data_IF_471009912973
#
_entry.id   IF_471009912973
#
_cell.length_a   1.000
_cell.length_b   1.000
_cell.length_c   1.000
_cell.angle_alpha   90.00
_cell.angle_beta   90.00
_cell.angle_gamma   90.00
#
_symmetry.space_group_name_H-M   'P 1'
#
loop_
_entity.id
_entity.type
_entity.pdbx_description
1 polymer ?
#
# COMPACT_ATOMS: atom_id res chain seq x y z
N UNK A 1 7.31 -30.04 4.14
CA UNK A 1 6.61 -29.20 4.97
C UNK A 1 5.82 -30.14 5.47
N UNK A 2 4.28 -30.65 4.73
CA UNK A 2 3.73 -31.64 4.58
C UNK A 2 3.54 -32.79 5.17
N UNK A 3 4.81 -33.56 4.61
CA UNK A 3 5.48 -34.78 5.33
C UNK A 3 6.06 -34.55 6.42
N UNK A 4 6.56 -33.52 6.78
CA UNK A 4 7.56 -32.85 7.89
C UNK A 4 6.68 -33.62 9.85
N UNK A 5 7.00 -34.57 10.22
CA UNK A 5 6.66 -35.61 11.63
C UNK A 5 6.42 -33.75 12.32
N UNK A 6 7.40 -32.76 12.56
CA UNK A 6 7.00 -32.09 13.38
C UNK A 6 6.01 -30.57 13.51
N UNK A 7 5.63 -30.75 11.96
CA UNK A 7 4.58 -29.95 11.34
C UNK A 7 3.45 -30.53 11.71
N UNK A 8 3.38 -32.11 11.22
CA UNK A 8 2.17 -32.55 11.62
C UNK A 8 1.35 -32.93 12.57
N UNK A 9 2.50 -32.89 14.10
CA UNK A 9 2.62 -32.59 15.81
C UNK A 9 2.10 -31.37 15.88
N UNK A 10 2.79 -30.12 15.24
CA UNK A 10 2.17 -28.95 15.67
C UNK A 10 0.96 -28.90 15.29
N UNK A 11 0.32 -28.93 13.97
CA UNK A 11 -1.11 -28.71 13.45
C UNK A 11 -2.05 -30.19 14.10
N UNK A 12 -1.52 -30.79 14.53
CA UNK A 12 -2.25 -31.45 16.00
C UNK A 12 -2.54 -30.95 16.76
N UNK A 13 -1.76 -30.39 17.98
CA UNK A 13 -1.50 -29.36 18.90
C UNK A 13 -2.29 -27.91 18.32
N UNK A 14 -2.44 -27.54 17.82
CA UNK A 14 -3.11 -26.32 17.42
C UNK A 14 -4.54 -26.27 16.55
N UNK A 15 -5.06 -27.37 16.75
CA UNK A 15 -6.54 -27.51 16.02
C UNK A 15 -7.57 -27.07 17.01
N UNK A 16 -7.84 -26.02 16.24
CA UNK A 16 -8.71 -24.97 16.15
C UNK A 16 -8.33 -23.89 16.68
N UNK A 17 -7.07 -23.43 17.27
CA UNK A 17 -6.24 -22.48 17.32
C UNK A 17 -6.01 -21.27 16.22
N UNK A 18 -5.82 -21.92 14.96
CA UNK A 18 -5.69 -21.37 13.77
C UNK A 18 -7.14 -21.39 12.97
N UNK A 19 -8.09 -20.00 13.02
CA UNK A 19 -8.96 -19.63 12.42
C UNK A 19 -9.23 -19.69 11.12
N UNK A 20 -8.35 -18.96 10.26
CA UNK A 20 -8.19 -19.05 8.72
C UNK A 20 -6.81 -18.26 8.36
N UNK A 21 -6.15 -18.48 7.27
CA UNK A 21 -5.02 -18.14 6.25
C UNK A 21 -5.63 -17.75 4.91
N UNK A 22 -5.22 -16.01 4.41
CA UNK A 22 -5.44 -15.79 3.36
C UNK A 22 -3.76 -15.76 3.30
N UNK A 23 -3.49 -15.89 1.68
CA UNK A 23 -2.53 -15.90 1.09
C UNK A 23 -3.01 -14.65 -0.48
N UNK A 24 -1.87 -14.05 -0.59
CA UNK A 24 -1.77 -12.90 -1.71
C UNK A 24 -1.10 -12.76 -1.87
N UNK A 25 -0.95 -13.01 -3.70
CA UNK A 25 0.35 -12.45 -4.27
C UNK A 25 0.08 -10.85 -4.18
N UNK A 26 1.47 -9.70 -4.14
CA UNK A 26 1.62 -8.72 -4.75
C UNK A 26 2.59 -8.35 -5.24
N UNK A 27 2.71 -7.63 -6.60
CA UNK A 27 3.92 -7.22 -7.25
C UNK A 27 3.97 -5.75 -7.62
N UNK A 28 5.06 -5.55 -7.94
CA UNK A 28 5.57 -3.75 -8.22
C UNK A 28 4.23 -2.91 -9.02
N UNK A 29 4.11 -2.17 -8.54
CA UNK A 29 3.47 -1.32 -9.73
C UNK A 29 4.17 -0.73 -11.14
N UNK A 30 3.88 -0.93 -11.66
CA UNK A 30 4.79 -0.52 -13.21
C UNK A 30 5.45 0.43 -13.41
N UNK A 31 5.32 1.80 -12.45
CA UNK A 31 6.36 2.34 -12.74
C UNK A 31 7.82 2.36 -11.11
N UNK A 32 7.35 1.51 -10.57
CA UNK A 32 7.94 0.79 -9.22
C UNK A 32 9.49 0.23 -9.79
N UNK A 33 10.66 0.74 -9.20
CA UNK A 33 10.93 1.81 -8.17
C UNK A 33 10.89 3.32 -8.55
N UNK A 34 10.34 4.39 -8.00
CA UNK A 34 10.50 5.37 -8.36
C UNK A 34 11.51 5.76 -8.69
N UNK A 35 11.93 6.60 -9.86
CA UNK A 35 13.45 7.33 -9.76
C UNK A 35 14.03 8.10 -8.41
N UNK A 36 15.33 8.23 -8.18
CA UNK A 36 15.93 9.27 -7.57
C UNK A 36 15.87 10.04 -6.55
N UNK A 37 14.49 9.84 -5.76
CA UNK A 37 14.77 10.93 -4.65
C UNK A 37 13.82 10.60 -3.49
N UNK A 38 13.25 9.38 -3.33
CA UNK A 38 12.26 8.42 -2.22
C UNK A 38 12.77 7.77 -1.10
N UNK A 39 13.78 7.41 -1.04
CA UNK A 39 14.04 6.22 -0.51
C UNK A 39 14.38 7.11 0.88
N UNK A 40 14.70 8.13 1.14
CA UNK A 40 15.06 8.45 2.65
C UNK A 40 14.08 9.34 3.14
N UNK A 41 13.49 8.93 4.41
CA UNK A 41 12.52 9.87 5.04
C UNK A 41 12.17 8.98 6.43
N UNK A 42 11.68 9.52 7.23
CA UNK A 42 11.16 8.61 8.40
C UNK A 42 10.16 7.73 8.50
N UNK A 43 9.87 6.20 8.45
CA UNK A 43 9.30 4.94 8.86
C UNK A 43 8.44 4.81 9.83
N UNK A 44 8.81 5.18 10.78
CA UNK A 44 8.50 5.39 12.77
C UNK A 44 6.39 5.21 12.41
N UNK A 45 6.38 5.38 11.55
CA UNK A 45 4.46 5.59 11.23
C UNK A 45 4.48 5.26 10.07
N UNK A 46 3.68 4.19 9.41
CA UNK A 46 3.33 3.94 8.02
C UNK A 46 1.74 3.93 7.62
N UNK A 47 1.69 4.74 6.92
CA UNK A 47 0.12 5.01 6.26
C UNK A 47 0.08 3.81 5.11
N UNK A 48 -0.50 2.64 5.52
CA UNK A 48 -0.75 1.70 4.51
C UNK A 48 -2.33 1.56 3.26
N UNK A 49 -2.55 1.57 2.50
CA UNK A 49 -3.45 1.87 2.03
C UNK A 49 -3.79 0.77 0.56
N UNK A 50 -5.02 0.52 0.90
CA UNK A 50 -5.50 -1.01 0.45
C UNK A 50 -6.80 -0.54 -0.76
N UNK A 51 -6.45 -0.17 -1.90
CA UNK A 51 -8.07 0.02 -2.86
C UNK A 51 -7.57 -1.11 -3.68
N UNK A 52 -9.06 -1.21 -3.99
CA UNK A 52 -9.92 -2.56 -4.54
C UNK A 52 -10.09 -1.36 -6.14
N UNK A 53 -9.60 -1.18 -7.09
CA UNK A 53 -10.47 -0.51 -8.83
C UNK A 53 -11.66 -1.63 -8.91
N UNK A 54 -12.42 -0.91 -9.36
CA UNK A 54 -13.65 -1.63 -10.05
C UNK A 54 -13.07 -2.49 -11.83
N UNK A 55 -13.85 -3.55 -11.99
CA UNK A 55 -13.32 -4.03 -12.73
C UNK A 55 -12.88 -3.87 -14.29
N UNK A 56 -11.82 -4.06 -14.67
CA UNK A 56 -11.06 -3.50 -16.22
C UNK A 56 -10.45 -1.89 -15.81
N UNK A 57 -10.22 -1.43 -14.78
CA UNK A 57 -9.86 0.18 -14.44
C UNK A 57 -8.54 -0.03 -13.71
N UNK A 58 -7.95 -1.31 -13.58
CA UNK A 58 -6.67 -1.61 -13.08
C UNK A 58 -5.71 -0.47 -13.97
N UNK A 59 -5.41 -0.83 -15.13
CA UNK A 59 -4.37 -0.11 -15.85
C UNK A 59 -5.15 1.27 -15.88
N UNK A 60 -6.18 1.66 -16.10
CA UNK A 60 -6.13 2.60 -16.13
C UNK A 60 -5.86 3.77 -14.76
N UNK A 61 -6.12 3.35 -13.66
CA UNK A 61 -5.85 3.69 -12.37
C UNK A 61 -3.90 4.06 -12.48
N UNK A 62 -3.29 3.05 -12.81
CA UNK A 62 -1.94 3.52 -12.84
C UNK A 62 -1.52 4.45 -13.70
N UNK A 63 -1.97 4.43 -14.70
CA UNK A 63 -1.69 5.68 -16.12
C UNK A 63 -1.74 6.96 -15.50
N UNK A 64 -3.09 6.79 -14.83
CA UNK A 64 -3.57 7.91 -14.04
C UNK A 64 -2.61 8.73 -12.87
N UNK A 65 -2.57 7.64 -12.04
CA UNK A 65 -1.76 7.71 -11.20
C UNK A 65 0.03 8.39 -11.99
N UNK A 66 0.45 7.82 -12.53
CA UNK A 66 1.49 8.19 -13.13
C UNK A 66 1.86 9.50 -13.79
N UNK A 67 1.23 9.79 -14.75
CA UNK A 67 0.48 11.22 -15.22
C UNK A 67 0.32 11.87 -14.25
N UNK A 68 -0.81 11.86 -13.24
CA UNK A 68 -0.86 12.87 -12.44
C UNK A 68 -0.92 13.30 -11.35
N UNK A 69 -0.84 12.00 -10.78
CA UNK A 69 -0.97 11.66 -9.19
C UNK A 69 0.10 11.86 -8.34
N UNK A 70 1.60 11.30 -8.90
CA UNK A 70 2.56 10.68 -8.43
C UNK A 70 3.38 12.11 -8.40
N UNK A 71 3.42 12.74 -9.10
CA UNK A 71 4.44 14.40 -8.79
C UNK A 71 3.52 14.88 -7.91
N UNK A 72 2.59 14.97 -7.55
CA UNK A 72 1.67 16.02 -6.16
C UNK A 72 1.80 15.54 -5.66
N UNK A 73 1.88 14.16 -5.11
CA UNK A 73 1.75 12.94 -3.91
C UNK A 73 2.98 12.77 -3.25
N UNK A 74 4.30 12.59 -4.35
CA UNK A 74 5.75 12.61 -3.69
C UNK A 74 6.23 14.00 -3.35
N UNK A 75 5.38 15.00 -3.95
CA UNK A 75 6.23 16.72 -3.80
C UNK A 75 5.51 16.91 -2.21
N UNK A 76 4.52 16.04 -1.39
CA UNK A 76 3.61 16.73 -0.12
C UNK A 76 4.25 15.27 0.77
N UNK A 77 4.29 14.21 0.38
CA UNK A 77 4.34 12.78 1.27
C UNK A 77 5.98 12.90 1.38
N UNK A 78 6.51 12.34 0.18
CA UNK A 78 8.09 12.34 0.50
C UNK A 78 8.17 10.73 -0.16
N UNK A 79 7.96 10.28 1.10
CA UNK A 79 8.61 9.01 1.29
C UNK A 79 7.58 7.81 1.04
N UNK A 80 7.18 7.40 -0.06
CA UNK A 80 7.00 5.98 -0.82
C UNK A 80 8.28 4.68 -0.36
N UNK A 81 7.25 3.76 0.20
CA UNK A 81 7.65 3.02 0.88
C UNK A 81 7.91 1.84 -0.41
N UNK A 82 6.69 1.58 -0.96
CA UNK A 82 6.44 1.04 -1.63
C UNK A 82 5.32 1.04 -2.61
N UNK A 83 4.86 0.72 -3.74
CA UNK A 83 3.74 0.24 -4.39
C UNK A 83 3.14 -0.90 -5.71
N UNK A 84 2.71 -1.08 -4.99
CA UNK A 84 2.00 -2.26 -5.66
C UNK A 84 0.70 -3.01 -6.54
N UNK A 85 0.35 -3.85 -6.89
CA UNK A 85 -0.78 -4.55 -7.47
C UNK A 85 -0.67 -6.01 -6.79
N UNK A 86 -1.92 -6.64 -6.98
CA UNK A 86 -2.65 -7.68 -7.00
C UNK A 86 -1.44 -8.48 -7.91
N UNK A 87 -0.97 -9.80 -7.43
CA UNK A 87 -1.24 -10.59 -8.39
C UNK A 87 -2.36 -11.83 -8.93
N UNK A 88 -1.46 -12.98 -8.89
CA UNK A 88 -2.76 -14.07 -9.37
C UNK A 88 -3.46 -14.66 -7.85
N UNK A 89 -3.15 -14.43 -7.52
CA UNK A 89 -3.54 -14.96 -5.45
C UNK A 89 -3.68 -13.59 -4.83
N UNK A 90 -5.13 -13.64 -3.96
CA UNK A 90 -6.26 -13.40 -2.88
C UNK A 90 -6.91 -11.93 -4.16
N UNK A 91 -7.51 -11.03 -3.37
CA UNK A 91 -7.93 -9.87 -4.27
C UNK A 91 -7.58 -9.36 -5.02
N UNK A 92 -8.51 -9.58 -6.23
CA UNK A 92 -7.97 -8.99 -7.28
C UNK A 92 -8.48 -7.34 -8.12
N UNK A 93 -7.64 -6.38 -8.76
CA UNK A 93 -7.52 -5.02 -8.87
C UNK A 93 -7.25 -4.67 -8.05
N UNK A 94 -6.44 -5.00 -6.97
CA UNK A 94 -5.85 -4.37 -5.79
C UNK A 94 -4.83 -3.56 -6.19
N UNK A 95 -4.58 -2.66 -5.20
CA UNK A 95 -3.51 -1.79 -5.49
C UNK A 95 -3.30 -1.33 -4.47
N UNK A 96 -1.77 -1.40 -3.50
CA UNK A 96 -1.03 -1.71 -2.13
C UNK A 96 -0.24 -0.85 -1.92
N UNK A 97 0.01 0.64 -1.24
CA UNK A 97 1.03 1.05 -1.47
C UNK A 97 1.20 2.23 -0.11
N UNK A 98 2.27 2.02 0.62
CA UNK A 98 2.88 2.49 2.02
C UNK A 98 3.63 3.71 1.59
N UNK A 99 3.16 4.96 2.88
CA UNK A 99 4.11 5.97 3.32
C UNK A 99 4.65 6.22 4.03
N UNK A 100 5.35 6.94 4.45
CA UNK A 100 6.48 6.72 5.84
C UNK A 100 6.30 8.37 6.65
N UNK A 101 6.29 8.49 7.61
CA UNK A 101 5.68 9.50 8.45
C UNK A 101 7.05 9.16 9.60
N UNK A 102 7.39 10.92 10.02
CA UNK A 102 7.74 10.78 11.54
C UNK A 102 6.86 10.51 12.79
N UNK A 103 5.31 10.60 12.30
CA UNK A 103 4.46 10.67 13.60
C UNK A 103 3.18 10.89 12.83
N UNK A 104 1.97 10.86 13.78
CA UNK A 104 0.73 11.40 13.39
C UNK A 104 0.68 13.19 12.86
N UNK A 105 1.45 13.64 13.59
CA UNK A 105 1.40 15.31 13.12
C UNK A 105 1.63 15.24 11.84
N UNK A 106 3.07 14.57 11.37
CA UNK A 106 3.60 15.23 10.46
C UNK A 106 2.60 14.65 9.13
N UNK A 107 2.26 13.23 9.79
CA UNK A 107 1.15 12.64 8.54
C UNK A 107 -0.54 14.12 8.36
N UNK A 108 -0.68 14.50 9.18
CA UNK A 108 -1.80 15.33 9.45
C UNK A 108 -1.77 16.53 8.41
N UNK A 109 -0.25 17.27 8.58
CA UNK A 109 0.29 18.29 8.20
C UNK A 109 0.70 17.93 6.70
N UNK A 110 0.82 17.06 6.21
CA UNK A 110 1.53 16.28 4.94
C UNK A 110 0.29 16.26 4.00
N UNK A 111 -0.56 15.42 4.57
CA UNK A 111 -1.73 15.19 3.75
C UNK A 111 -3.05 16.24 3.77
N UNK A 112 -2.60 17.10 4.69
CA UNK A 112 -3.86 18.18 4.79
C UNK A 112 -3.18 19.04 3.58
N UNK A 113 -1.75 19.36 3.71
CA UNK A 113 -1.19 20.30 2.45
C UNK A 113 -1.06 19.82 0.99
N UNK A 114 -1.29 18.28 0.79
CA UNK A 114 -1.76 17.47 -0.17
C UNK A 114 -3.22 17.70 -0.70
N UNK A 115 -4.45 17.63 0.36
CA UNK A 115 -5.73 17.86 0.08
C UNK A 115 -5.92 19.33 -0.44
N UNK A 116 -5.34 19.96 0.05
CA UNK A 116 -5.30 21.89 -0.29
C UNK A 116 -4.61 22.21 -1.71
N UNK A 117 -3.80 21.02 -2.35
CA UNK A 117 -3.37 21.40 -3.92
C UNK A 117 -4.31 21.08 -4.67
N UNK A 118 -4.41 22.41 -5.80
CA UNK A 118 -5.52 22.13 -6.80
C UNK A 118 -4.99 20.70 -7.64
N UNK A 119 -3.93 20.53 -8.23
CA UNK A 119 -3.64 19.25 -9.00
C UNK A 119 -4.50 18.23 -8.47
N UNK A 120 -4.02 17.86 -6.77
CA UNK A 120 -4.37 17.09 -6.58
C UNK A 120 -5.75 17.00 -6.26
N UNK A 121 -6.70 17.70 -6.09
CA UNK A 121 -8.07 17.87 -6.23
C UNK A 121 -8.96 17.14 -7.50
N UNK A 122 -7.29 17.90 -8.84
CA UNK A 122 -8.23 17.71 -10.06
C UNK A 122 -7.67 16.06 -10.44
N UNK A 123 -6.68 15.55 -10.02
CA UNK A 123 -6.45 14.17 -10.49
C UNK A 123 -7.73 13.18 -8.91
N UNK A 124 -7.74 13.47 -8.07
CA UNK A 124 -9.12 12.73 -7.41
C UNK A 124 -10.14 12.59 -7.97
N UNK A 125 -10.43 13.56 -8.20
CA UNK A 125 -11.88 13.88 -9.54
C UNK A 125 -12.09 12.33 -10.80
N UNK A 126 -10.74 12.39 -11.33
CA UNK A 126 -10.86 11.26 -12.23
C UNK A 126 -10.34 10.17 -11.80
N UNK A 127 -9.69 10.19 -10.46
CA UNK A 127 -9.67 8.95 -10.27
C UNK A 127 -10.28 8.11 -9.54
N UNK A 128 -11.22 8.81 -8.29
CA UNK A 128 -12.56 8.28 -7.31
C UNK A 128 -13.06 7.46 -8.67
N UNK A 129 -13.77 7.66 -9.77
CA UNK A 129 -14.54 7.11 -10.37
C UNK A 129 -13.71 5.50 -10.72
N UNK A 130 -13.03 5.35 -10.57
CA UNK A 130 -11.50 4.09 -10.87
C UNK A 130 -12.15 2.98 -9.91
N UNK A 131 -12.15 3.53 -8.79
CA UNK A 131 -12.42 2.94 -7.09
C UNK A 131 -13.55 2.39 -7.05
N UNK A 132 -13.53 1.23 -6.37
CA UNK A 132 -14.86 0.45 -5.72
C UNK A 132 -14.57 0.82 -4.19
N UNK A 133 -13.48 -0.13 -3.79
CA UNK A 133 -13.31 0.52 -2.42
C UNK A 133 -11.88 0.66 -1.37
N UNK A 134 -11.98 1.71 -0.48
CA UNK A 134 -10.78 1.83 -0.29
C UNK A 134 -10.95 1.65 1.45
N UNK A 135 -9.56 1.21 1.57
CA UNK A 135 -8.94 0.79 3.22
C UNK A 135 -7.64 1.31 3.48
N UNK A 136 -7.71 1.70 4.85
CA UNK A 136 -6.36 2.31 5.05
C UNK A 136 -5.87 1.99 6.76
N UNK A 137 -4.96 1.75 6.98
CA UNK A 137 -4.24 1.50 8.13
C UNK A 137 -3.01 1.78 8.70
N UNK A 138 -2.97 2.43 9.85
CA UNK A 138 -1.64 3.04 10.65
C UNK A 138 -0.93 1.91 11.06
N UNK A 139 -0.03 1.43 10.70
CA UNK A 139 1.12 0.60 11.45
C UNK A 139 2.17 1.17 11.12
N UNK A 140 2.90 1.00 12.57
CA UNK A 140 3.99 0.91 13.04
C UNK A 140 4.72 -0.29 13.13
N UNK A 141 6.19 0.02 12.36
CA UNK A 141 6.63 -0.77 12.42
C UNK A 141 7.84 -1.13 13.88
N UNK A 142 8.09 -2.48 13.74
CA UNK A 142 8.67 -3.46 15.36
C UNK A 142 9.85 -2.96 15.31
N UNK A 143 10.32 -3.43 16.52
CA UNK A 143 12.22 -2.67 16.36
C UNK A 143 12.79 -3.48 15.62
N UNK A 144 12.85 -5.06 15.02
CA UNK A 144 13.57 -5.75 14.11
C UNK A 144 13.04 -4.84 12.54
N UNK A 145 12.25 -4.38 12.63
CA UNK A 145 12.17 -3.89 11.15
C UNK A 145 13.10 -3.53 10.51
N UNK A 146 13.27 -3.46 9.04
CA UNK A 146 13.95 -3.20 8.44
C UNK A 146 14.05 -1.85 7.77
N UNK A 147 12.45 -1.81 7.28
CA UNK A 147 11.83 -0.28 7.16
C UNK A 147 11.62 0.02 8.87
N UNK A 148 12.53 1.55 8.89
CA UNK A 148 12.62 2.79 9.31
C UNK A 148 12.06 4.12 9.16
#
# INVERSE_FOLDING_TARGET
>A
MVADPQWVAYLADNKGKFVAQVNQTIRPAPFWPVPDQYRNGPANFIDLRIYTAKSGHLADYFKLYEAEGMKVQLGHIGHCIGYFQSGDVGPQHQIVHMWGYSDLNDRMKRRAGMAADPAWQAYIKKMTPLLATMEVKLVRPLPFSLIK
#
